data_IF_863949245733
#
_entry.id   IF_863949245733
#
_cell.length_a   1.000
_cell.length_b   1.000
_cell.length_c   1.000
_cell.angle_alpha   90.00
_cell.angle_beta   90.00
_cell.angle_gamma   90.00
#
_symmetry.space_group_name_H-M   'P 1'
#
loop_
_entity.id
_entity.type
_entity.pdbx_description
1 polymer ?
#
# COMPACT_ATOMS: atom_id res chain seq x y z
N UNK A 1 26.53 20.34 12.26
CA UNK A 1 24.90 20.17 11.60
C UNK A 1 24.25 19.47 12.33
N UNK A 2 22.93 20.23 13.22
CA UNK A 2 22.33 19.32 13.70
C UNK A 2 21.21 19.33 12.85
N UNK A 3 20.14 18.34 12.44
CA UNK A 3 19.19 17.87 12.15
C UNK A 3 17.86 18.95 13.28
N UNK A 4 17.86 19.80 12.98
CA UNK A 4 17.13 20.28 13.88
C UNK A 4 15.81 20.23 14.35
N UNK A 5 15.15 19.42 13.73
CA UNK A 5 13.73 18.96 14.05
C UNK A 5 13.11 17.84 13.10
N UNK A 6 12.13 16.74 13.82
CA UNK A 6 11.38 16.27 12.51
C UNK A 6 10.36 16.46 11.81
N UNK A 7 10.39 17.91 11.81
CA UNK A 7 9.40 18.71 11.42
C UNK A 7 9.95 19.04 10.16
N UNK A 8 11.62 19.25 9.82
CA UNK A 8 12.60 19.95 8.56
C UNK A 8 12.29 18.66 7.95
N UNK A 9 12.16 17.14 8.56
CA UNK A 9 12.55 15.92 7.33
C UNK A 9 11.25 15.96 6.80
N UNK A 10 10.14 16.01 7.74
CA UNK A 10 8.75 16.31 6.70
C UNK A 10 8.05 17.45 5.72
N UNK A 11 8.90 18.30 6.46
CA UNK A 11 8.13 19.74 5.64
C UNK A 11 9.08 19.47 4.26
N UNK A 12 10.67 18.60 4.12
CA UNK A 12 11.56 18.69 2.99
C UNK A 12 11.68 20.05 2.30
N UNK A 13 11.93 20.91 2.91
CA UNK A 13 11.80 22.54 2.38
C UNK A 13 10.94 23.44 1.80
N UNK A 14 9.98 22.60 2.17
CA UNK A 14 8.38 23.27 1.41
C UNK A 14 7.87 22.07 0.48
N UNK A 15 8.43 20.95 -0.21
CA UNK A 15 8.07 20.14 -0.75
C UNK A 15 7.83 18.82 -0.34
N UNK A 16 7.33 18.55 1.05
CA UNK A 16 7.00 17.45 1.87
C UNK A 16 5.83 16.54 1.54
N UNK A 17 4.48 17.42 0.96
CA UNK A 17 3.66 17.23 0.51
C UNK A 17 3.68 16.50 -0.26
N UNK A 18 4.49 16.52 -1.69
CA UNK A 18 4.86 16.08 -2.80
C UNK A 18 5.57 14.61 -2.54
N UNK A 19 6.98 14.86 -1.73
CA UNK A 19 7.44 13.98 -1.51
C UNK A 19 7.04 12.86 -0.81
N UNK A 20 6.00 13.27 0.24
CA UNK A 20 5.43 11.82 0.48
C UNK A 20 4.03 11.68 -0.15
N UNK A 21 3.52 12.44 -0.39
CA UNK A 21 2.27 11.95 -0.90
C UNK A 21 2.24 11.24 -2.49
N UNK A 22 3.47 11.07 -2.67
CA UNK A 22 4.27 10.42 -3.61
C UNK A 22 4.16 8.78 -3.09
N UNK A 23 4.88 8.94 -2.66
CA UNK A 23 5.61 7.45 -1.87
C UNK A 23 4.54 6.82 -0.94
N UNK A 24 3.79 7.70 -0.41
CA UNK A 24 1.80 7.17 0.20
C UNK A 24 1.23 6.56 -1.00
N UNK A 25 1.36 7.18 -2.40
CA UNK A 25 0.08 6.66 -3.49
C UNK A 25 1.10 5.73 -3.82
N UNK A 26 2.55 6.02 -4.04
CA UNK A 26 3.15 4.40 -4.77
C UNK A 26 3.11 2.92 -3.63
N UNK A 27 2.94 3.87 -2.33
CA UNK A 27 2.28 2.12 -1.49
C UNK A 27 1.31 1.58 -1.62
N UNK A 28 0.37 3.05 -1.56
CA UNK A 28 -1.13 2.39 -1.54
C UNK A 28 -1.11 1.54 -3.42
N UNK A 29 -1.22 1.79 -4.40
CA UNK A 29 -0.55 1.23 -5.50
C UNK A 29 -0.48 -0.59 -4.66
N UNK A 30 1.00 -0.82 -4.50
CA UNK A 30 1.44 -1.27 -4.00
C UNK A 30 0.70 -2.61 -2.88
N UNK A 31 -0.28 -1.78 -1.90
CA UNK A 31 -0.76 -2.85 -0.91
C UNK A 31 -1.96 -3.13 -1.93
N UNK A 32 -2.83 -2.09 -2.78
CA UNK A 32 -4.55 -1.97 -3.25
C UNK A 32 -4.17 -3.71 -4.17
N UNK A 33 -3.33 -3.66 -5.32
CA UNK A 33 -3.20 -4.68 -6.01
C UNK A 33 -2.96 -6.30 -5.76
N UNK A 34 -2.14 -6.27 -4.39
CA UNK A 34 -2.14 -7.96 -3.78
C UNK A 34 -2.93 -7.85 -3.01
N UNK A 35 -3.95 -7.08 -2.45
CA UNK A 35 -5.22 -7.40 -2.00
C UNK A 35 -6.24 -7.74 -2.81
N UNK A 36 -6.45 -7.28 -3.25
CA UNK A 36 -7.23 -7.88 -4.22
C UNK A 36 -7.05 -9.09 -5.62
N UNK A 37 -5.55 -9.55 -5.49
CA UNK A 37 -5.37 -10.79 -5.94
C UNK A 37 -5.61 -11.48 -5.15
N UNK A 38 -5.25 -11.65 -3.64
CA UNK A 38 -5.53 -12.40 -2.74
C UNK A 38 -6.71 -12.57 -2.45
N UNK A 39 -8.00 -11.88 -2.52
CA UNK A 39 -9.23 -11.73 -2.40
C UNK A 39 -9.82 -12.61 -3.36
N UNK A 40 -9.60 -12.41 -4.24
CA UNK A 40 -10.00 -13.37 -5.87
C UNK A 40 -9.49 -14.45 -5.66
N UNK A 41 -8.30 -14.89 -5.49
CA UNK A 41 -7.60 -16.02 -5.06
C UNK A 41 -8.17 -16.93 -4.34
N UNK A 42 -8.43 -16.14 -2.78
CA UNK A 42 -9.59 -16.99 -1.56
C UNK A 42 -10.96 -17.52 -2.29
N UNK A 43 -11.56 -16.48 -3.14
CA UNK A 43 -12.80 -16.76 -3.79
C UNK A 43 -12.78 -17.74 -4.88
N UNK A 44 -11.78 -18.32 -5.39
CA UNK A 44 -11.74 -19.06 -6.50
C UNK A 44 -11.35 -20.13 -5.65
N UNK A 45 -10.40 -20.23 -4.69
CA UNK A 45 -10.11 -21.65 -4.00
C UNK A 45 -11.63 -21.98 -3.44
N UNK A 46 -12.28 -21.13 -2.46
CA UNK A 46 -13.50 -21.29 -1.94
C UNK A 46 -14.61 -21.84 -2.70
N UNK A 47 -14.58 -21.31 -3.95
CA UNK A 47 -15.17 -22.18 -5.19
C UNK A 47 -15.05 -23.89 -5.97
N UNK A 48 -13.38 -23.93 -5.65
CA UNK A 48 -12.98 -24.93 -6.11
C UNK A 48 -13.31 -26.27 -4.76
N UNK A 49 -13.13 -25.98 -3.67
CA UNK A 49 -13.30 -26.86 -2.92
C UNK A 49 -15.08 -27.14 -2.76
N UNK A 50 -15.90 -26.12 -3.15
CA UNK A 50 -17.42 -26.34 -3.08
C UNK A 50 -17.67 -27.47 -4.26
N UNK A 51 -16.54 -27.00 -5.48
CA UNK A 51 -16.91 -28.48 -6.93
C UNK A 51 -16.54 -29.71 -6.80
N UNK A 52 -15.34 -29.60 -5.41
CA UNK A 52 -14.90 -30.55 -4.96
C UNK A 52 -15.58 -31.13 -3.73
N UNK A 53 -17.14 -31.01 -3.33
CA UNK A 53 -17.80 -31.22 -2.19
C UNK A 53 -19.15 -31.86 -2.85
N UNK A 54 -18.81 -32.73 -3.86
CA UNK A 54 -19.81 -33.94 -4.40
C UNK A 54 -18.44 -34.70 -4.12
#
# INVERSE_FOLDING_TARGET
MQWNSASEFFAMGGYGLYVWGSYGMALLIMVVEPLMAARRHRAALAAAAQDEGL
#
